data_IF_387217931610
#
_entry.id   IF_387217931610
#
_cell.length_a   1.000
_cell.length_b   1.000
_cell.length_c   1.000
_cell.angle_alpha   90.00
_cell.angle_beta   90.00
_cell.angle_gamma   90.00
#
_symmetry.space_group_name_H-M   'P 1'
#
loop_
_entity.id
_entity.type
_entity.pdbx_description
1 polymer ?
#
# COMPACT_ATOMS: atom_id res chain seq x y z
N UNK A 1 10.71 1.10 20.40
CA UNK A 1 10.94 1.68 19.61
C UNK A 1 9.83 1.99 19.16
N UNK A 2 8.91 1.40 19.01
CA UNK A 2 7.37 2.48 18.58
C UNK A 2 7.29 3.73 18.96
N UNK A 3 7.42 3.85 20.63
CA UNK A 3 7.19 4.89 21.49
C UNK A 3 7.78 6.13 21.11
N UNK A 4 9.70 6.37 20.93
CA UNK A 4 10.03 6.53 20.37
C UNK A 4 10.18 7.20 19.44
N UNK A 5 9.59 6.52 18.05
CA UNK A 5 9.48 6.93 16.68
C UNK A 5 7.83 7.75 16.76
N UNK A 6 7.00 7.39 17.95
CA UNK A 6 5.76 8.62 18.40
C UNK A 6 6.03 9.33 18.45
N UNK A 7 7.10 9.67 19.45
CA UNK A 7 7.26 11.07 20.29
C UNK A 7 7.83 12.02 18.93
N UNK A 8 9.03 11.44 17.96
CA UNK A 8 9.46 11.77 16.51
C UNK A 8 8.33 12.58 15.24
N UNK A 9 7.27 11.48 15.67
CA UNK A 9 6.03 11.60 14.79
C UNK A 9 5.23 13.14 15.14
N UNK A 10 5.12 12.79 16.21
CA UNK A 10 3.53 13.84 16.85
C UNK A 10 4.53 15.36 16.72
N UNK A 11 5.87 15.10 17.33
CA UNK A 11 6.31 16.67 17.62
C UNK A 11 6.96 17.28 16.42
N UNK A 12 7.13 16.62 15.71
CA UNK A 12 7.26 17.33 13.97
C UNK A 12 5.89 17.54 13.12
N UNK A 13 4.69 16.56 13.60
CA UNK A 13 3.66 17.09 13.24
C UNK A 13 3.19 18.20 13.54
N UNK A 14 3.15 18.48 15.02
CA UNK A 14 3.02 19.89 15.52
C UNK A 14 3.60 21.20 15.42
N UNK A 15 5.13 20.72 14.91
CA UNK A 15 6.09 22.26 14.45
C UNK A 15 5.30 22.07 13.32
N UNK A 16 4.80 21.37 12.50
CA UNK A 16 3.76 21.71 11.09
C UNK A 16 2.64 21.98 10.97
N UNK A 17 1.94 22.64 11.99
CA UNK A 17 0.51 22.88 12.02
C UNK A 17 -0.23 21.88 12.38
N UNK A 18 0.05 20.48 12.77
CA UNK A 18 -1.34 19.67 13.07
C UNK A 18 -1.36 19.34 14.48
N UNK A 19 -2.55 19.66 14.71
CA UNK A 19 -3.28 19.77 16.57
C UNK A 19 -2.68 18.32 17.05
N UNK A 20 -2.28 17.90 18.20
CA UNK A 20 -1.57 17.12 18.62
C UNK A 20 -2.47 16.04 19.06
N UNK A 21 -4.10 16.27 19.05
CA UNK A 21 -4.72 15.51 19.59
C UNK A 21 -5.02 14.21 17.74
N UNK A 22 -4.54 15.02 16.92
CA UNK A 22 -4.68 14.46 15.66
C UNK A 22 -3.88 14.01 15.42
N UNK A 23 -2.60 14.34 15.45
CA UNK A 23 -1.29 13.28 15.23
C UNK A 23 -1.31 12.31 15.86
N UNK A 24 -1.44 12.27 17.36
CA UNK A 24 -1.77 11.25 18.45
C UNK A 24 -2.48 9.88 17.45
N UNK A 25 -3.99 10.84 17.19
CA UNK A 25 -4.90 9.80 16.49
C UNK A 25 -4.30 9.31 15.16
N UNK A 26 -3.76 9.83 14.36
CA UNK A 26 -2.80 9.27 12.85
C UNK A 26 -1.95 8.42 13.64
N UNK A 27 -1.33 8.63 13.81
CA UNK A 27 0.05 7.34 14.34
C UNK A 27 -0.55 6.31 15.11
N UNK A 28 -1.80 6.13 16.15
CA UNK A 28 -2.49 4.83 16.69
C UNK A 28 -2.64 4.47 14.94
N UNK A 29 -3.59 5.05 14.21
CA UNK A 29 -4.26 4.69 12.82
C UNK A 29 -3.09 3.87 12.15
N UNK A 30 -1.80 4.53 12.20
CA UNK A 30 -1.01 3.83 11.21
C UNK A 30 0.11 2.51 11.75
N UNK A 31 0.17 2.58 13.02
CA UNK A 31 0.12 1.36 13.70
C UNK A 31 -0.60 0.09 13.46
N UNK A 32 -1.64 0.56 13.46
CA UNK A 32 -2.99 -0.20 13.60
C UNK A 32 -3.09 -1.07 12.04
N UNK A 33 -2.97 -0.44 10.45
CA UNK A 33 -2.33 -0.69 9.64
C UNK A 33 -1.14 -1.50 9.00
N UNK A 34 -0.11 -0.96 9.89
CA UNK A 34 1.10 -1.51 9.54
C UNK A 34 1.16 -3.01 9.58
N UNK A 35 0.28 -3.12 10.81
CA UNK A 35 0.17 -5.57 10.90
C UNK A 35 -0.15 -5.74 9.53
N UNK A 36 -1.08 -5.32 8.77
CA UNK A 36 -1.36 -5.54 7.34
C UNK A 36 -0.71 -4.92 5.98
N UNK A 37 -0.29 -3.98 6.27
CA UNK A 37 0.51 -3.41 5.36
C UNK A 37 1.19 -3.58 3.88
N UNK A 38 0.60 -4.13 2.83
CA UNK A 38 1.46 -4.92 1.72
C UNK A 38 2.32 -4.09 0.31
N UNK A 39 3.41 -4.56 0.48
CA UNK A 39 4.56 -3.82 -0.40
C UNK A 39 4.44 -3.61 -1.61
N UNK A 40 3.74 -2.05 -1.43
CA UNK A 40 3.36 -1.20 -2.92
C UNK A 40 4.07 -1.30 -4.08
N UNK A 41 5.49 -1.95 -4.17
CA UNK A 41 6.12 -2.48 -5.47
C UNK A 41 5.82 -3.55 -5.73
N UNK A 42 5.76 -4.52 -4.89
CA UNK A 42 5.64 -5.84 -5.01
C UNK A 42 4.23 -6.38 -5.63
N UNK A 43 3.31 -5.34 -4.81
CA UNK A 43 1.85 -5.93 -5.53
C UNK A 43 1.73 -4.90 -7.27
N UNK A 44 2.54 -3.98 -7.21
CA UNK A 44 2.48 -3.01 -8.72
C UNK A 44 2.82 -4.12 -9.56
N UNK A 45 4.22 -4.56 -9.36
CA UNK A 45 4.84 -5.16 -10.78
C UNK A 45 4.16 -6.64 -10.61
N UNK A 46 3.68 -7.36 -10.21
CA UNK A 46 2.63 -8.64 -10.34
C UNK A 46 1.22 -8.15 -10.31
N UNK A 47 0.56 -6.83 -10.70
CA UNK A 47 -0.68 -6.65 -11.29
C UNK A 47 -0.30 -5.72 -12.16
N UNK A 48 1.01 -5.49 -12.90
CA UNK A 48 1.71 -5.17 -14.70
C UNK A 48 0.82 -6.62 -15.00
N UNK A 49 1.68 -7.50 -14.93
CA UNK A 49 1.29 -9.18 -15.29
C UNK A 49 -0.11 -9.40 -15.60
N UNK A 50 -0.49 -9.46 -14.03
CA UNK A 50 -2.13 -9.83 -14.76
C UNK A 50 -2.73 -9.13 -15.33
N UNK A 51 -2.78 -7.92 -15.28
CA UNK A 51 -3.29 -6.99 -16.61
C UNK A 51 -3.14 -6.97 -17.93
N UNK A 52 -2.08 -7.50 -18.03
CA UNK A 52 -1.05 -8.15 -19.34
C UNK A 52 -2.00 -9.33 -19.68
N UNK A 53 -1.99 -10.55 -18.51
CA UNK A 53 -2.48 -11.45 -19.54
C UNK A 53 -4.28 -11.24 -19.41
N UNK A 54 -4.53 -10.52 -18.37
CA UNK A 54 -6.07 -10.00 -18.56
C UNK A 54 -6.40 -9.67 -20.29
N UNK A 55 -5.53 -8.38 -20.26
CA UNK A 55 -5.65 -7.98 -21.64
C UNK A 55 -5.48 -8.80 -22.82
N UNK A 56 -4.56 -10.06 -22.68
CA UNK A 56 -4.54 -11.07 -24.18
C UNK A 56 -5.73 -11.82 -24.06
N UNK A 57 -6.09 -12.18 -22.79
CA UNK A 57 -7.68 -12.82 -22.53
C UNK A 57 -8.66 -12.29 -23.19
N UNK A 58 -8.59 -11.09 -22.70
CA UNK A 58 -9.65 -10.36 -23.86
C UNK A 58 -9.98 -10.18 -25.31
N UNK A 59 -8.60 -10.09 -25.40
CA UNK A 59 -8.86 -9.64 -26.80
C UNK A 59 -7.80 -10.45 -28.05
N UNK A 60 -7.72 -11.76 -27.67
CA UNK A 60 -6.60 -12.96 -27.95
C UNK A 60 -7.36 -13.99 -27.46
N UNK A 61 -8.61 -14.12 -27.81
CA UNK A 61 -8.89 -15.25 -26.18
C UNK A 61 -7.95 -16.56 -26.97
N UNK A 62 -8.47 -16.84 -28.15
CA UNK A 62 -8.55 -18.60 -28.93
C UNK A 62 -6.80 -18.68 -28.58
N UNK A 63 -6.15 -17.71 -28.96
CA UNK A 63 -4.41 -17.90 -28.94
C UNK A 63 -4.30 -17.84 -27.23
N UNK A 64 -4.53 -16.90 -26.75
CA UNK A 64 -4.46 -17.26 -24.86
C UNK A 64 -4.74 -18.56 -24.48
N UNK A 65 -6.20 -18.56 -24.59
CA UNK A 65 -6.24 -20.28 -24.15
C UNK A 65 -5.75 -21.28 -24.86
N UNK A 66 -4.87 -21.83 -26.13
CA UNK A 66 -4.41 -22.35 -26.53
C UNK A 66 -2.87 -22.31 -26.08
N UNK A 67 -2.40 -20.80 -25.45
CA UNK A 67 -1.35 -20.82 -24.66
C UNK A 67 -1.07 -21.32 -23.18
N UNK A 68 -1.97 -21.45 -22.52
CA UNK A 68 -2.25 -21.69 -21.63
C UNK A 68 -2.47 -23.10 -21.23
N UNK A 69 -3.20 -24.22 -21.96
CA UNK A 69 -3.64 -25.41 -21.95
C UNK A 69 -1.70 -26.19 -22.20
#
# INVERSE_FOLDING_TARGET
EMDKQRERFVSGAVERGVGKPQADFIFDLLAKFADYGFNKSHAAAYAVVSYQTAYLKAHYPVEFLAASM
#
